data_IF_357486176192
#
_entry.id   IF_357486176192
#
_cell.length_a   1.000
_cell.length_b   1.000
_cell.length_c   1.000
_cell.angle_alpha   90.00
_cell.angle_beta   90.00
_cell.angle_gamma   90.00
#
_symmetry.space_group_name_H-M   'P 1'
#
loop_
_entity.id
_entity.type
_entity.pdbx_description
1 polymer ?
#
# COMPACT_ATOMS: atom_id res chain seq x y z
N UNK A 1 14.92 15.23 0.22
CA UNK A 1 14.14 16.62 0.81
C UNK A 1 12.71 16.30 0.96
N UNK A 2 12.13 17.24 1.52
CA UNK A 2 10.85 16.88 1.63
C UNK A 2 9.70 16.37 0.94
N UNK A 3 8.93 15.93 1.29
CA UNK A 3 8.30 14.77 0.20
C UNK A 3 7.46 16.06 -0.44
N UNK A 4 8.00 15.31 -1.83
CA UNK A 4 6.74 16.88 -3.13
C UNK A 4 5.34 16.67 -2.39
N UNK A 5 4.70 17.74 -2.45
CA UNK A 5 3.17 17.94 -1.88
C UNK A 5 2.29 16.93 -3.08
N UNK A 6 2.75 16.55 -4.07
CA UNK A 6 2.06 15.71 -4.89
C UNK A 6 2.36 13.89 -3.94
N UNK A 7 3.04 13.26 -4.00
CA UNK A 7 2.98 12.19 -3.41
C UNK A 7 2.48 11.70 -2.46
N UNK A 8 2.32 13.16 -1.33
CA UNK A 8 1.39 13.12 -0.16
C UNK A 8 -0.09 12.84 -0.51
N UNK A 9 -0.47 13.66 -1.49
CA UNK A 9 -1.70 14.10 -2.10
C UNK A 9 -1.92 12.52 -2.81
N UNK A 10 -1.29 12.05 -3.37
CA UNK A 10 -1.72 10.44 -4.08
C UNK A 10 -1.58 9.45 -3.45
N UNK A 11 -0.82 9.06 -2.27
CA UNK A 11 -1.19 8.66 -1.51
C UNK A 11 -2.34 8.92 -0.69
N UNK A 12 -2.71 10.16 -0.39
CA UNK A 12 -3.96 10.41 0.27
C UNK A 12 -5.28 9.66 -0.22
N UNK A 13 -5.51 9.68 -1.80
CA UNK A 13 -6.36 8.92 -2.34
C UNK A 13 -6.24 7.99 -2.64
N UNK A 14 -5.38 7.04 -2.46
CA UNK A 14 -5.11 5.82 -2.58
C UNK A 14 -5.41 5.56 -1.22
N UNK A 15 -5.19 5.75 0.20
CA UNK A 15 -6.01 5.70 1.55
C UNK A 15 -7.74 5.76 1.09
N UNK A 16 -7.76 6.84 0.38
CA UNK A 16 -9.31 7.10 0.95
C UNK A 16 -9.92 5.56 -0.20
N UNK A 17 -9.50 5.47 -1.34
CA UNK A 17 -9.84 4.52 -2.31
C UNK A 17 -10.00 3.11 -1.98
N UNK A 18 -8.80 2.71 -0.86
CA UNK A 18 -8.57 1.61 -0.90
C UNK A 18 -10.08 0.67 -0.50
N UNK A 19 -11.52 1.03 -0.11
CA UNK A 19 -12.45 0.13 -0.19
C UNK A 19 -13.43 0.14 -1.65
N UNK A 20 -12.17 0.43 -2.62
CA UNK A 20 -12.68 0.85 -3.86
C UNK A 20 -12.11 -0.56 -4.50
N UNK A 21 -11.13 -0.68 -3.68
CA UNK A 21 -9.44 -1.86 -4.90
C UNK A 21 -10.61 -3.07 -4.47
N UNK A 22 -9.78 -4.04 -5.86
CA UNK A 22 -10.54 -5.51 -5.52
C UNK A 22 -10.16 -6.30 -4.33
N UNK A 23 -10.71 -6.77 -3.66
CA UNK A 23 -10.89 -8.23 -2.47
C UNK A 23 -9.63 -8.70 -2.34
N UNK A 24 -8.83 -9.32 -3.50
CA UNK A 24 -8.02 -10.33 -3.73
C UNK A 24 -6.53 -9.88 -3.58
N UNK A 25 -6.46 -7.92 -3.46
CA UNK A 25 -5.30 -7.66 -3.02
C UNK A 25 -5.20 -7.31 -1.80
N UNK A 26 -5.96 -7.97 -1.09
CA UNK A 26 -5.82 -8.28 0.47
C UNK A 26 -6.42 -9.40 1.27
N UNK A 27 -6.82 -10.33 0.37
CA UNK A 27 -6.68 -11.91 0.97
C UNK A 27 -5.58 -12.43 1.16
N UNK A 28 -5.15 -13.08 2.33
CA UNK A 28 -4.04 -13.73 2.45
C UNK A 28 -3.46 -14.68 2.19
N UNK A 29 -3.25 -14.66 0.37
CA UNK A 29 -3.50 -15.84 -1.15
C UNK A 29 -2.40 -15.35 -1.10
N UNK A 30 -1.75 -16.45 -1.89
CA UNK A 30 -0.38 -16.43 -3.21
C UNK A 30 -1.12 -15.84 -4.55
N UNK A 31 -2.22 -15.10 -4.53
CA UNK A 31 -2.46 -14.49 -5.77
C UNK A 31 -1.96 -12.33 -5.43
N UNK A 32 -0.89 -12.48 -6.48
CA UNK A 32 -0.59 -11.53 -7.07
C UNK A 32 -1.53 -10.62 -7.84
N UNK A 33 -1.54 -9.51 -7.70
CA UNK A 33 -2.80 -8.23 -8.05
C UNK A 33 -2.07 -6.67 -8.11
N UNK A 34 -2.42 -5.90 -9.14
CA UNK A 34 -1.85 -4.82 -9.03
C UNK A 34 -3.46 -3.93 -9.54
N UNK A 35 -3.55 -2.83 -8.64
CA UNK A 35 -4.48 -1.92 -9.02
C UNK A 35 -3.90 -0.34 -9.11
N UNK A 36 -4.65 0.43 -9.77
CA UNK A 36 -4.33 1.71 -10.08
C UNK A 36 -5.31 2.62 -9.99
N UNK A 37 -5.19 3.72 -8.88
CA UNK A 37 -5.90 4.75 -8.77
C UNK A 37 -5.46 6.09 -9.34
N UNK A 38 -6.15 6.59 -10.13
CA UNK A 38 -6.19 7.78 -10.41
C UNK A 38 -5.88 9.16 -9.58
N UNK A 39 -4.82 10.14 -9.22
CA UNK A 39 -5.14 11.38 -8.58
C UNK A 39 -5.89 12.37 -9.65
N UNK A 40 -5.56 13.19 -10.72
CA UNK A 40 -6.04 13.68 -11.73
C UNK A 40 -6.12 13.39 -12.84
N UNK A 41 -6.59 14.32 -13.74
CA UNK A 41 -6.76 13.82 -15.02
C UNK A 41 -5.09 14.05 -16.17
N UNK A 42 -4.67 14.76 -15.48
CA UNK A 42 -2.88 14.65 -15.91
C UNK A 42 -2.03 13.83 -16.14
N UNK A 43 -3.20 12.22 -15.95
CA UNK A 43 -2.36 11.29 -15.93
C UNK A 43 -1.68 10.66 -14.68
N UNK A 44 -1.62 11.87 -13.50
CA UNK A 44 -0.97 11.08 -12.15
C UNK A 44 -1.83 10.31 -11.68
N UNK A 45 -1.34 8.99 -11.18
CA UNK A 45 -1.77 8.06 -10.72
C UNK A 45 -0.49 7.33 -9.06
N UNK A 46 -1.17 6.34 -8.59
CA UNK A 46 -0.89 5.80 -7.87
C UNK A 46 -0.60 4.62 -7.99
N UNK A 47 0.04 3.55 -7.64
CA UNK A 47 -0.59 1.73 -7.88
C UNK A 47 -0.30 1.39 -6.52
N UNK A 48 -0.97 0.28 -6.15
CA UNK A 48 -1.30 -1.15 -4.57
C UNK A 48 -0.73 -1.91 -5.51
N UNK A 49 0.23 -2.64 -5.38
CA UNK A 49 0.71 -4.43 -6.11
C UNK A 49 0.50 -5.29 -4.68
N UNK A 50 0.38 -6.05 -4.88
CA UNK A 50 0.31 -7.03 -3.73
C UNK A 50 1.26 -8.24 -4.56
N UNK A 51 2.69 -8.05 -4.02
CA UNK A 51 3.78 -8.86 -4.68
C UNK A 51 3.75 -10.30 -4.47
N UNK A 52 3.62 -10.51 -2.82
CA UNK A 52 3.79 -11.78 -2.36
C UNK A 52 2.82 -12.02 -1.19
N UNK A 53 2.74 -13.17 -0.75
CA UNK A 53 2.20 -13.65 0.17
C UNK A 53 3.19 -15.00 1.07
N UNK A 54 3.63 -15.11 2.35
CA UNK A 54 4.12 -15.71 3.02
C UNK A 54 3.54 -16.34 4.18
N UNK A 55 2.46 -17.83 3.39
CA UNK A 55 2.39 -18.54 4.61
C UNK A 55 2.60 -18.85 5.97
N UNK A 56 3.38 -20.06 5.50
CA UNK A 56 4.37 -20.30 7.03
C UNK A 56 5.51 -20.84 7.05
N UNK A 57 6.54 -20.85 7.37
CA UNK A 57 7.76 -20.86 7.50
C UNK A 57 8.44 -19.90 7.65
N UNK A 58 8.32 -18.90 8.66
CA UNK A 58 8.61 -17.79 9.05
C UNK A 58 7.45 -17.00 9.37
N UNK A 59 7.44 -15.76 9.73
CA UNK A 59 6.74 -14.83 9.96
C UNK A 59 5.47 -14.41 8.90
N UNK A 60 4.26 -14.94 8.91
CA UNK A 60 3.38 -14.67 7.99
C UNK A 60 3.44 -12.90 7.58
N UNK A 61 3.10 -13.05 5.75
CA UNK A 61 3.57 -11.45 5.94
C UNK A 61 2.70 -11.30 4.29
N UNK A 62 2.14 -10.09 4.00
CA UNK A 62 1.49 -9.86 2.78
C UNK A 62 2.68 -8.31 2.61
N UNK A 63 3.50 -8.81 1.15
CA UNK A 63 4.48 -7.75 1.00
C UNK A 63 3.41 -6.49 -0.43
N UNK A 64 3.32 -5.33 -0.03
CA UNK A 64 2.91 -5.05 -1.08
C UNK A 64 3.62 -4.06 -1.74
N UNK A 65 4.11 -3.06 -2.90
CA UNK A 65 4.40 -2.30 -3.59
C UNK A 65 3.37 -1.67 -3.94
N UNK A 66 3.80 -0.30 -3.32
CA UNK A 66 3.07 1.63 -3.94
C UNK A 66 3.74 1.83 -4.60
N UNK A 67 3.50 2.62 -5.80
CA UNK A 67 4.45 3.43 -6.73
C UNK A 67 3.75 4.92 -7.25
N UNK A 68 4.04 5.67 -6.74
CA UNK A 68 3.54 7.08 -7.18
C UNK A 68 3.75 7.28 -8.47
N UNK A 69 3.11 7.56 -9.73
CA UNK A 69 3.58 7.83 -11.13
C UNK A 69 2.99 9.03 -11.16
N UNK A 70 4.00 10.29 -11.92
CA UNK A 70 3.48 11.30 -12.58
C UNK A 70 3.61 11.20 -13.65
N UNK A 71 2.07 11.66 -14.72
CA UNK A 71 1.74 11.26 -15.78
C UNK A 71 2.28 10.15 -16.55
N UNK A 72 2.00 9.20 -15.60
CA UNK A 72 1.87 7.48 -15.65
C UNK A 72 3.51 7.16 -15.86
N UNK A 73 4.53 8.15 -15.50
CA UNK A 73 5.61 7.57 -15.26
C UNK A 73 6.22 7.51 -13.99
N UNK A 74 7.05 6.53 -13.61
CA UNK A 74 8.05 6.73 -12.18
C UNK A 74 8.93 7.62 -12.39
N UNK A 75 9.02 8.70 -11.98
CA UNK A 75 9.61 9.89 -11.97
C UNK A 75 11.36 9.66 -10.91
N UNK A 76 10.68 9.18 -9.41
CA UNK A 76 12.22 9.14 -8.67
C UNK A 76 11.89 7.84 -8.11
N UNK A 77 13.46 6.57 -7.78
CA UNK A 77 12.74 5.86 -6.72
C UNK A 77 12.33 5.77 -5.42
N UNK A 78 12.73 6.80 -4.73
CA UNK A 78 11.59 7.44 -3.83
C UNK A 78 10.23 7.48 -3.58
N UNK A 79 9.44 8.00 -4.83
CA UNK A 79 8.26 7.35 -4.84
C UNK A 79 7.29 6.44 -5.03
N UNK A 80 8.45 4.56 -4.66
CA UNK A 80 8.15 3.68 -4.41
C UNK A 80 8.37 3.30 -2.85
N UNK A 81 7.23 2.40 -2.48
CA UNK A 81 7.04 2.46 -1.19
C UNK A 81 6.54 0.70 -0.97
N UNK A 82 6.98 0.36 0.16
CA UNK A 82 6.77 -1.46 0.42
C UNK A 82 5.77 -1.10 1.47
N UNK A 83 4.92 -1.73 1.56
CA UNK A 83 4.05 -2.10 3.10
C UNK A 83 4.41 -3.71 3.07
N UNK A 84 4.77 -4.13 4.72
CA UNK A 84 4.03 -5.50 4.91
C UNK A 84 3.13 -5.81 6.36
N UNK A 85 2.50 -6.60 5.83
CA UNK A 85 1.07 -6.38 6.59
C UNK A 85 1.41 -7.86 7.71
N UNK A 86 2.22 -8.00 8.53
CA UNK A 86 2.82 -9.01 9.26
C UNK A 86 1.40 -10.06 10.04
N UNK A 87 1.82 -11.24 9.84
CA UNK A 87 0.04 -11.98 10.33
C UNK A 87 -1.16 -11.61 9.63
N UNK A 88 -1.60 -11.74 8.48
CA UNK A 88 -2.34 -11.41 7.84
C UNK A 88 -3.68 -12.27 8.24
N UNK A 89 -4.66 -11.98 8.57
CA UNK A 89 -5.34 -12.56 8.63
C UNK A 89 -6.55 -13.49 7.31
N UNK A 90 -7.69 -14.24 7.94
CA UNK A 90 -8.17 -14.63 6.75
C UNK A 90 -9.34 -13.36 6.49
N UNK A 91 -9.86 -12.29 7.44
CA UNK A 91 -10.70 -11.29 7.41
C UNK A 91 -9.84 -10.43 6.65
N UNK A 92 -10.68 -10.06 5.13
CA UNK A 92 -10.02 -9.14 4.20
C UNK A 92 -10.19 -7.59 4.81
N UNK A 93 -11.03 -7.57 5.30
CA UNK A 93 -11.44 -6.15 5.87
C UNK A 93 -10.35 -5.31 6.69
N UNK A 94 -9.77 -6.56 7.34
CA UNK A 94 -8.68 -6.35 8.64
C UNK A 94 -7.45 -6.28 7.98
N UNK A 95 -6.86 -7.04 6.90
CA UNK A 95 -6.09 -6.57 6.27
C UNK A 95 -5.78 -5.35 5.57
N UNK A 96 -7.46 -4.67 4.48
CA UNK A 96 -7.24 -3.57 3.90
C UNK A 96 -6.89 -2.76 5.24
N UNK A 97 -7.88 -2.65 6.35
CA UNK A 97 -7.45 -1.44 7.35
C UNK A 97 -6.09 -1.85 7.89
N UNK A 98 -5.18 -2.64 8.06
CA UNK A 98 -3.62 -2.47 7.76
C UNK A 98 -3.25 -1.87 7.05
N UNK A 99 -3.63 -2.08 6.20
CA UNK A 99 -2.52 -1.33 4.70
C UNK A 99 -3.04 0.33 4.99
N UNK A 100 -4.29 0.69 5.06
CA UNK A 100 -4.75 1.95 5.51
C UNK A 100 -4.07 2.60 6.49
N UNK A 101 -3.41 2.02 7.45
CA UNK A 101 -2.51 2.81 8.97
C UNK A 101 -1.52 2.87 8.64
N UNK A 102 -0.75 1.65 7.50
CA UNK A 102 0.31 2.24 6.94
C UNK A 102 0.57 3.35 6.08
N UNK A 103 -0.22 3.35 5.62
CA UNK A 103 -0.51 4.59 4.50
C UNK A 103 -0.53 6.08 5.31
N UNK A 104 -1.89 5.49 6.43
CA UNK A 104 -1.94 7.05 7.42
C UNK A 104 -0.58 7.61 8.04
N UNK A 105 0.47 6.57 8.63
CA UNK A 105 1.37 6.70 9.43
C UNK A 105 2.52 6.89 8.23
N UNK A 106 2.86 6.17 7.33
CA UNK A 106 3.35 6.75 6.21
C UNK A 106 3.44 8.57 5.87
N UNK A 107 2.29 9.31 5.95
CA UNK A 107 1.52 9.87 5.87
C UNK A 107 1.93 11.08 6.75
N UNK A 108 1.91 10.55 7.98
CA UNK A 108 2.39 11.22 9.21
C UNK A 108 4.17 11.45 9.65
N UNK A 109 4.77 10.13 9.75
CA UNK A 109 6.23 9.69 10.03
C UNK A 109 7.43 9.99 8.77
N UNK A 110 7.16 9.93 7.43
CA UNK A 110 8.34 10.11 6.78
C UNK A 110 9.11 8.30 6.46
N UNK A 111 9.95 7.87 5.38
CA UNK A 111 10.33 6.97 4.91
C UNK A 111 10.73 5.45 5.69
N UNK A 112 10.56 5.08 6.22
CA UNK A 112 11.06 4.25 7.07
C UNK A 112 10.21 3.51 7.70
N UNK A 113 9.20 2.53 7.59
CA UNK A 113 8.56 2.08 8.27
C UNK A 113 7.95 0.40 8.23
N UNK A 114 9.40 -0.89 9.04
CA UNK A 114 8.93 -1.60 9.15
C UNK A 114 7.93 -2.05 9.97
N UNK A 115 6.63 -2.47 9.59
CA UNK A 115 4.91 -2.41 10.70
C UNK A 115 5.61 -3.41 11.70
N UNK A 116 5.95 -3.91 12.44
CA UNK A 116 5.74 -4.55 13.65
C UNK A 116 4.14 -4.26 14.27
N UNK A 117 2.93 -5.38 13.49
CA UNK A 117 1.86 -5.89 14.26
C UNK A 117 1.10 -4.23 14.69
N UNK A 118 -0.11 -3.96 13.86
CA UNK A 118 -1.15 -3.52 14.52
C UNK A 118 -2.24 -4.85 14.58
N UNK A 119 -2.28 -4.83 16.07
CA UNK A 119 -3.41 -5.80 16.69
C UNK A 119 -4.52 -4.83 16.70
N UNK A 120 -5.76 -5.22 15.60
CA UNK A 120 -6.75 -4.90 15.69
C UNK A 120 -7.14 -5.68 16.78
N UNK A 121 -7.81 -5.26 18.12
CA UNK A 121 -8.13 -5.67 19.39
C UNK A 121 -9.38 -5.96 19.16
#
# INVERSE_FOLDING_TARGET
MPRDHYAIAALGVLRDDLHKLRDVLFEASDITDTQWVYVDQEGNSVTLAKQSYTPRGGVPLIAYEVEVLYNNELVAPEDKFTIHIINPTANIATNRQAVSAALDHFLKTGPSVSFKQIYAA
#
